data_IF_395843156661
#
_entry.id   IF_395843156661
#
_cell.length_a   1.000
_cell.length_b   1.000
_cell.length_c   1.000
_cell.angle_alpha   90.00
_cell.angle_beta   90.00
_cell.angle_gamma   90.00
#
_symmetry.space_group_name_H-M   'P 1'
#
loop_
_entity.id
_entity.type
_entity.pdbx_description
1 polymer ?
#
# COMPACT_ATOMS: atom_id res chain seq x y z
N UNK A 1 -28.25 -4.20 -7.00
CA UNK A 1 -28.82 -5.54 -7.31
C UNK A 1 -27.62 -5.77 -8.54
N UNK A 2 -27.71 -7.11 -8.67
CA UNK A 2 -27.00 -7.57 -9.68
C UNK A 2 -26.81 -7.03 -11.04
N UNK A 3 -25.30 -6.70 -11.53
CA UNK A 3 -25.90 -5.87 -12.46
C UNK A 3 -24.72 -6.40 -13.63
N UNK A 4 -25.09 -8.04 -13.63
CA UNK A 4 -24.20 -8.39 -14.60
C UNK A 4 -24.75 -9.95 -14.67
N UNK A 5 -24.91 -10.47 -15.55
CA UNK A 5 -24.75 -12.10 -15.62
C UNK A 5 -23.71 -12.98 -16.63
N UNK A 6 -24.18 -13.69 -15.68
CA UNK A 6 -22.49 -14.83 -16.07
C UNK A 6 -23.43 -15.46 -17.24
N UNK A 7 -22.21 -15.86 -18.46
CA UNK A 7 -23.08 -16.73 -19.63
C UNK A 7 -23.03 -18.20 -20.18
N UNK A 8 -21.51 -18.44 -19.21
CA UNK A 8 -20.54 -19.72 -19.38
C UNK A 8 -19.95 -19.93 -18.30
N UNK A 9 -19.22 -20.87 -18.27
CA UNK A 9 -18.40 -21.34 -17.41
C UNK A 9 -17.05 -22.19 -18.04
N UNK A 10 -15.91 -22.44 -18.26
CA UNK A 10 -15.39 -23.86 -18.57
C UNK A 10 -14.30 -23.55 -17.86
N UNK A 11 -13.41 -24.98 -18.02
CA UNK A 11 -12.72 -25.50 -17.38
C UNK A 11 -11.38 -24.59 -18.07
N UNK A 12 -10.37 -24.10 -17.41
CA UNK A 12 -9.52 -22.90 -17.79
C UNK A 12 -8.00 -23.86 -17.74
N UNK A 13 -7.09 -23.84 -18.65
CA UNK A 13 -5.59 -24.05 -18.64
C UNK A 13 -5.09 -24.58 -17.59
N UNK A 14 -4.85 -23.52 -16.39
CA UNK A 14 -4.36 -23.68 -15.28
C UNK A 14 -5.23 -24.57 -14.24
N UNK A 15 -4.97 -25.40 -13.54
CA UNK A 15 -5.49 -26.98 -12.82
C UNK A 15 -5.97 -25.89 -11.11
N UNK A 16 -7.04 -26.31 -10.93
CA UNK A 16 -7.94 -25.65 -9.96
C UNK A 16 -8.66 -24.01 -10.58
N UNK A 17 -8.84 -23.88 -11.67
CA UNK A 17 -9.19 -22.46 -12.43
C UNK A 17 -10.63 -23.06 -13.51
N UNK A 18 -11.52 -21.58 -13.04
CA UNK A 18 -12.53 -21.43 -14.53
C UNK A 18 -11.97 -20.49 -14.92
N UNK A 19 -12.48 -19.97 -16.58
CA UNK A 19 -12.86 -19.48 -17.32
C UNK A 19 -14.66 -18.38 -17.22
N UNK A 20 -14.63 -17.44 -16.36
CA UNK A 20 -15.78 -17.01 -16.28
C UNK A 20 -16.25 -15.86 -17.49
N UNK A 21 -17.14 -16.27 -18.04
CA UNK A 21 -17.87 -15.45 -19.16
C UNK A 21 -19.06 -14.28 -18.75
N UNK A 22 -18.95 -13.49 -18.97
CA UNK A 22 -19.64 -12.42 -17.64
C UNK A 22 -20.27 -11.35 -19.03
N UNK A 23 -21.84 -11.06 -18.73
CA UNK A 23 -22.52 -9.98 -19.82
C UNK A 23 -22.89 -8.45 -18.48
N UNK A 24 -22.34 -7.63 -18.99
CA UNK A 24 -23.15 -6.71 -17.88
C UNK A 24 -24.10 -5.92 -18.45
N UNK A 25 -25.34 -5.83 -17.58
CA UNK A 25 -26.53 -5.77 -17.72
C UNK A 25 -26.35 -3.55 -19.15
N UNK A 26 -25.71 -2.99 -18.77
CA UNK A 26 -25.56 -2.30 -19.41
C UNK A 26 -23.99 -1.89 -20.95
N UNK A 27 -23.74 -3.35 -21.41
CA UNK A 27 -22.95 -3.48 -22.20
C UNK A 27 -22.83 -4.81 -22.80
N UNK A 28 -22.65 -4.73 -24.47
CA UNK A 28 -22.96 -5.85 -25.50
C UNK A 28 -21.18 -6.88 -25.53
N UNK A 29 -20.61 -5.85 -24.52
CA UNK A 29 -19.11 -6.59 -24.53
C UNK A 29 -19.35 -7.94 -23.72
N UNK A 30 -19.23 -8.91 -23.94
CA UNK A 30 -18.63 -10.11 -23.17
C UNK A 30 -17.17 -9.98 -22.26
N UNK A 31 -17.52 -10.38 -21.73
CA UNK A 31 -15.82 -10.41 -20.54
C UNK A 31 -15.56 -11.55 -20.02
N UNK A 32 -14.34 -11.95 -19.96
CA UNK A 32 -13.74 -13.14 -19.58
C UNK A 32 -12.98 -12.97 -18.49
N UNK A 33 -12.52 -13.80 -17.49
CA UNK A 33 -12.06 -13.59 -16.08
C UNK A 33 -12.21 -14.85 -15.77
N UNK A 34 -10.80 -15.60 -15.54
CA UNK A 34 -10.23 -16.58 -14.85
C UNK A 34 -9.86 -16.46 -13.41
N UNK A 35 -10.79 -17.57 -12.76
CA UNK A 35 -11.00 -17.23 -11.51
C UNK A 35 -10.98 -18.90 -10.28
N UNK A 36 -9.88 -18.88 -9.34
CA UNK A 36 -10.21 -19.86 -8.83
C UNK A 36 -11.00 -20.68 -8.17
N UNK A 37 -10.96 -21.75 -8.09
CA UNK A 37 -11.59 -22.75 -7.75
C UNK A 37 -11.52 -23.04 -6.26
N UNK A 38 -12.39 -23.04 -5.10
CA UNK A 38 -12.55 -22.92 -3.85
C UNK A 38 -12.68 -24.57 -3.24
N UNK A 39 -12.26 -24.83 -2.43
CA UNK A 39 -12.65 -26.38 -1.96
C UNK A 39 -13.81 -26.76 -1.88
N UNK A 40 -14.67 -25.61 -1.66
CA UNK A 40 -16.30 -26.17 -1.90
C UNK A 40 -16.94 -25.97 -3.00
N UNK A 41 -15.64 -26.19 -4.22
CA UNK A 41 -16.33 -25.72 -5.77
C UNK A 41 -16.97 -24.85 -5.67
N UNK A 42 -16.83 -23.43 -5.71
CA UNK A 42 -17.43 -21.92 -5.75
C UNK A 42 -16.22 -21.32 -6.36
N UNK A 43 -16.50 -19.89 -7.21
CA UNK A 43 -15.38 -18.89 -7.39
C UNK A 43 -16.82 -17.61 -7.10
N UNK A 44 -15.32 -16.56 -6.72
CA UNK A 44 -16.16 -15.42 -6.69
C UNK A 44 -15.72 -14.62 -7.63
N UNK A 45 -17.25 -13.66 -7.86
CA UNK A 45 -17.21 -12.50 -9.04
C UNK A 45 -17.77 -11.46 -8.98
N UNK A 46 -17.48 -10.13 -8.59
CA UNK A 46 -18.23 -8.88 -8.59
C UNK A 46 -18.98 -9.12 -7.04
N UNK A 47 -18.08 -9.58 -6.27
CA UNK A 47 -19.23 -9.84 -5.01
C UNK A 47 -19.99 -10.67 -4.61
N UNK A 48 -20.21 -11.48 -5.45
CA UNK A 48 -21.36 -12.62 -5.76
C UNK A 48 -20.51 -14.22 -5.60
N UNK A 49 -21.04 -14.59 -4.67
CA UNK A 49 -19.91 -16.50 -4.45
C UNK A 49 -21.05 -17.22 -5.40
N UNK A 50 -20.23 -18.14 -6.42
CA UNK A 50 -21.34 -18.95 -7.40
C UNK A 50 -20.97 -20.05 -6.89
N UNK A 51 -21.18 -21.24 -6.68
CA UNK A 51 -21.02 -22.56 -6.45
C UNK A 51 -21.49 -23.63 -7.60
N UNK A 52 -20.56 -24.33 -8.11
CA UNK A 52 -20.25 -25.68 -9.34
C UNK A 52 -20.88 -26.94 -8.84
N UNK A 53 -21.57 -27.32 -9.68
CA UNK A 53 -21.64 -28.77 -10.35
C UNK A 53 -20.49 -29.26 -10.66
N UNK A 54 -20.33 -30.95 -10.75
CA UNK A 54 -19.30 -31.57 -11.38
C UNK A 54 -18.93 -31.33 -12.91
N UNK A 55 -20.03 -30.48 -13.60
CA UNK A 55 -20.40 -30.08 -15.02
C UNK A 55 -19.49 -29.12 -15.50
N UNK A 56 -19.23 -27.66 -14.21
CA UNK A 56 -18.99 -26.77 -14.24
C UNK A 56 -20.36 -25.90 -14.53
N UNK A 57 -21.26 -26.64 -13.77
CA UNK A 57 -22.98 -25.59 -14.41
C UNK A 57 -23.30 -24.65 -12.54
N UNK A 58 -23.45 -23.25 -12.90
CA UNK A 58 -23.86 -23.34 -11.39
C UNK A 58 -25.01 -23.05 -10.75
N UNK A 59 -25.33 -23.44 -9.86
CA UNK A 59 -25.98 -24.42 -9.16
C UNK A 59 -26.59 -23.51 -7.73
N UNK A 60 -25.81 -22.54 -7.53
CA UNK A 60 -25.93 -21.71 -6.37
C UNK A 60 -25.39 -20.34 -6.56
N UNK A 61 -25.82 -19.09 -5.89
CA UNK A 61 -24.93 -18.30 -5.84
C UNK A 61 -25.69 -17.34 -4.56
N UNK A 62 -24.73 -16.59 -3.48
CA UNK A 62 -24.45 -15.63 -2.16
C UNK A 62 -23.95 -14.77 -3.04
N UNK A 63 -24.75 -13.38 -3.01
CA UNK A 63 -24.10 -11.87 -2.68
C UNK A 63 -23.37 -12.01 -1.16
N UNK A 64 -22.06 -11.49 -1.73
CA UNK A 64 -20.91 -11.32 -0.50
C UNK A 64 -21.23 -9.79 0.13
N UNK A 65 -21.48 -8.90 -1.01
CA UNK A 65 -21.01 -7.98 -0.42
C UNK A 65 -22.01 -6.83 -1.67
N UNK A 66 -22.09 -5.33 -1.54
CA UNK A 66 -22.27 -4.61 -2.73
C UNK A 66 -20.88 -3.72 -3.26
N UNK A 67 -20.83 -4.37 -4.64
CA UNK A 67 -19.36 -3.68 -5.47
C UNK A 67 -19.94 -2.65 -6.66
N UNK A 68 -20.12 -1.50 -6.39
CA UNK A 68 -20.52 -0.64 -7.34
C UNK A 68 -19.36 -0.16 -8.28
N UNK A 69 -18.35 -0.87 -8.62
CA UNK A 69 -17.05 -0.64 -9.20
C UNK A 69 -15.85 -1.80 -9.42
N UNK A 70 -16.36 -2.54 -10.42
CA UNK A 70 -16.03 -3.66 -11.41
C UNK A 70 -15.20 -2.61 -12.47
N UNK A 71 -14.70 -1.74 -12.41
CA UNK A 71 -14.40 -1.32 -13.66
C UNK A 71 -12.74 -1.58 -14.16
N UNK A 72 -12.50 -2.34 -14.34
CA UNK A 72 -11.27 -2.89 -15.40
C UNK A 72 -12.04 -3.96 -16.29
N UNK A 73 -12.55 -3.16 -17.56
CA UNK A 73 -12.58 -3.55 -19.08
C UNK A 73 -11.67 -4.12 -19.54
N UNK A 74 -11.59 -5.26 -19.60
CA UNK A 74 -10.39 -6.13 -21.09
C UNK A 74 -11.67 -5.89 -22.11
N UNK A 75 -10.82 -5.48 -22.73
CA UNK A 75 -11.33 -5.24 -24.56
C UNK A 75 -11.45 -6.82 -25.19
N UNK A 76 -12.66 -7.50 -25.84
CA UNK A 76 -11.94 -9.00 -26.35
C UNK A 76 -11.31 -9.24 -27.75
N UNK A 77 -10.45 -7.93 -27.93
CA UNK A 77 -9.44 -8.36 -29.13
C UNK A 77 -8.16 -8.47 -28.52
N UNK A 78 -7.56 -8.64 -27.44
CA UNK A 78 -6.41 -9.41 -27.19
C UNK A 78 -6.30 -10.22 -26.29
N UNK A 79 -6.83 -11.42 -26.95
CA UNK A 79 -7.03 -12.66 -26.68
C UNK A 79 -5.61 -13.72 -26.21
N UNK A 80 -4.38 -13.31 -26.45
CA UNK A 80 -3.07 -13.49 -26.66
C UNK A 80 -1.82 -13.21 -25.50
N UNK A 81 -2.10 -11.79 -25.53
CA UNK A 81 -0.52 -10.53 -24.78
C UNK A 81 -1.28 -11.18 -23.43
N UNK A 82 -2.58 -10.83 -23.09
CA UNK A 82 -3.24 -10.63 -21.66
C UNK A 82 -3.29 -11.82 -20.68
N UNK A 83 -3.30 -13.02 -20.93
CA UNK A 83 -2.81 -14.32 -20.67
C UNK A 83 -1.73 -14.65 -20.01
N UNK A 84 -0.17 -14.26 -20.66
CA UNK A 84 0.67 -13.92 -20.25
C UNK A 84 0.74 -13.17 -19.40
N UNK A 85 0.49 -12.18 -19.10
CA UNK A 85 0.10 -10.90 -18.26
C UNK A 85 -0.02 -11.38 -16.96
N UNK A 86 -1.66 -12.02 -17.17
CA UNK A 86 -2.17 -12.45 -15.89
C UNK A 86 -1.22 -13.53 -15.14
N UNK A 87 -1.08 -14.75 -16.27
CA UNK A 87 0.09 -15.51 -15.69
C UNK A 87 1.27 -15.34 -14.59
N UNK A 88 1.81 -14.04 -15.54
CA UNK A 88 2.58 -14.20 -14.71
C UNK A 88 2.92 -13.20 -13.28
N UNK A 89 1.83 -12.26 -13.44
CA UNK A 89 1.63 -12.49 -11.91
C UNK A 89 0.73 -13.20 -11.01
N UNK A 90 -0.02 -14.18 -11.27
CA UNK A 90 -0.44 -15.39 -10.75
C UNK A 90 0.68 -16.04 -10.29
N UNK A 91 1.71 -16.20 -11.08
CA UNK A 91 2.97 -17.29 -11.01
C UNK A 91 4.25 -16.64 -9.80
N UNK A 92 4.01 -15.41 -10.16
CA UNK A 92 5.03 -14.14 -8.69
C UNK A 92 3.86 -14.80 -7.97
N UNK A 93 2.95 -14.68 -7.22
CA UNK A 93 2.33 -14.68 -6.40
C UNK A 93 1.65 -16.52 -6.16
N UNK A 94 1.83 -17.10 -6.79
CA UNK A 94 1.93 -19.04 -6.15
C UNK A 94 3.55 -19.43 -6.02
N UNK A 95 4.55 -19.00 -6.69
CA UNK A 95 6.06 -19.03 -6.43
C UNK A 95 6.46 -18.39 -5.17
N UNK A 96 5.98 -17.10 -4.84
CA UNK A 96 6.16 -17.03 -3.36
C UNK A 96 5.46 -17.45 -2.31
N UNK A 97 4.64 -18.49 -2.41
CA UNK A 97 4.03 -19.46 -1.47
C UNK A 97 4.68 -21.17 -1.48
N UNK A 98 5.79 -21.30 -2.12
CA UNK A 98 6.57 -22.49 -1.99
C UNK A 98 7.92 -22.20 -1.55
N UNK A 99 8.10 -23.24 -0.06
CA UNK A 99 9.21 -22.96 0.99
C UNK A 99 9.33 -22.20 1.36
N UNK A 100 9.09 -21.85 2.96
CA UNK A 100 9.86 -21.38 3.66
C UNK A 100 11.42 -21.69 3.90
N UNK A 101 12.00 -21.28 3.01
CA UNK A 101 13.53 -21.48 2.65
C UNK A 101 13.75 -20.93 4.74
N UNK A 102 14.35 -21.75 5.40
CA UNK A 102 15.08 -21.57 6.42
C UNK A 102 15.70 -20.68 6.40
N UNK A 103 15.92 -19.48 6.20
CA UNK A 103 16.52 -18.07 5.92
C UNK A 103 16.88 -18.15 7.59
N UNK A 104 18.36 -18.92 7.63
CA UNK A 104 18.91 -18.81 8.73
C UNK A 104 19.44 -16.96 9.12
N UNK A 105 18.59 -16.93 10.16
CA UNK A 105 18.56 -15.23 10.84
C UNK A 105 19.98 -15.87 11.49
N UNK A 106 20.88 -15.15 10.64
CA UNK A 106 22.18 -14.67 11.32
C UNK A 106 22.39 -13.76 12.37
N UNK A 107 21.82 -13.89 13.40
CA UNK A 107 21.85 -13.40 14.63
C UNK A 107 22.93 -12.53 15.29
N UNK A 108 23.19 -11.83 14.01
CA UNK A 108 24.06 -10.62 14.27
C UNK A 108 22.60 -9.28 15.00
N UNK A 109 23.12 -8.70 15.33
CA UNK A 109 22.63 -7.54 16.29
C UNK A 109 21.88 -6.13 15.43
N UNK A 110 22.17 -6.36 14.15
CA UNK A 110 22.16 -5.42 13.23
C UNK A 110 20.37 -5.37 13.46
N UNK A 111 19.84 -4.06 13.61
CA UNK A 111 18.57 -3.30 12.91
C UNK A 111 18.27 -3.83 12.01
N UNK A 112 16.90 -4.42 11.74
CA UNK A 112 16.99 -5.57 10.20
C UNK A 112 16.30 -4.15 9.21
N UNK A 113 16.88 -3.65 8.22
CA UNK A 113 16.57 -2.49 7.13
C UNK A 113 15.79 -3.25 6.46
N UNK A 114 14.63 -2.25 5.75
CA UNK A 114 13.98 -2.66 4.34
C UNK A 114 14.62 -2.70 3.77
N UNK A 115 14.27 -3.63 2.38
CA UNK A 115 14.90 -4.40 1.06
C UNK A 115 15.50 -3.02 0.64
N UNK A 116 14.72 -1.89 0.18
CA UNK A 116 14.66 -0.61 -0.48
C UNK A 116 15.75 0.47 0.10
N UNK A 117 16.52 0.02 1.40
CA UNK A 117 17.07 0.92 2.22
C UNK A 117 18.17 1.35 1.71
N UNK A 118 19.13 0.63 1.23
CA UNK A 118 20.34 0.77 0.51
C UNK A 118 19.96 1.26 -1.00
N UNK A 119 18.85 1.04 -1.57
CA UNK A 119 18.41 1.62 -2.73
C UNK A 119 18.10 3.75 -2.87
N UNK A 120 17.21 3.86 -1.64
CA UNK A 120 16.70 4.91 -1.31
C UNK A 120 18.61 5.89 -0.76
N UNK A 121 19.22 5.14 0.51
CA UNK A 121 20.41 5.51 0.80
C UNK A 121 21.68 6.31 -0.49
N UNK A 122 21.49 5.15 -1.23
CA UNK A 122 21.97 5.70 -2.86
C UNK A 122 21.21 6.35 -3.84
N UNK A 123 20.25 6.48 -3.35
CA UNK A 123 19.52 7.96 -4.20
C UNK A 123 20.07 9.46 -4.03
N UNK A 124 19.82 9.76 -2.16
CA UNK A 124 19.98 10.30 -1.69
C UNK A 124 21.53 10.96 -1.68
N UNK A 125 22.03 9.82 -1.40
CA UNK A 125 24.09 10.47 -1.49
C UNK A 125 24.44 10.95 -2.93
N UNK A 126 23.73 10.47 -3.90
CA UNK A 126 23.50 11.22 -4.87
C UNK A 126 23.05 12.15 -5.07
N UNK A 127 22.12 12.68 -4.79
CA UNK A 127 21.75 13.65 -4.72
C UNK A 127 20.55 13.80 -5.56
N UNK A 128 19.98 12.37 -5.68
CA UNK A 128 18.78 12.39 -6.67
C UNK A 128 17.72 12.65 -5.65
N UNK A 129 16.51 13.39 -6.10
CA UNK A 129 14.87 13.56 -5.24
C UNK A 129 14.29 11.63 -5.47
N UNK A 130 13.72 11.66 -4.94
CA UNK A 130 13.21 10.32 -4.40
C UNK A 130 11.45 10.68 -4.21
N UNK A 131 10.66 9.46 -4.39
CA UNK A 131 9.45 9.87 -4.11
C UNK A 131 9.46 7.96 -3.84
N UNK A 132 8.90 7.94 -2.58
CA UNK A 132 8.29 7.02 -2.17
C UNK A 132 7.13 6.52 -2.26
N UNK A 133 6.53 5.84 -2.85
CA UNK A 133 4.89 5.36 -3.24
C UNK A 133 4.80 4.27 -2.51
N UNK A 134 3.74 3.80 -1.59
CA UNK A 134 3.15 2.63 -0.82
C UNK A 134 2.49 2.57 0.22
N UNK A 135 1.39 1.66 0.66
CA UNK A 135 1.17 1.35 1.43
C UNK A 135 0.85 2.51 2.98
N UNK A 136 0.06 2.84 3.45
CA UNK A 136 -0.01 3.60 4.64
C UNK A 136 0.62 2.43 6.03
N UNK A 137 1.61 2.91 7.06
CA UNK A 137 1.87 2.27 7.76
C UNK A 137 2.90 1.24 7.58
N UNK A 138 3.36 1.30 6.36
CA UNK A 138 5.19 0.66 5.59
C UNK A 138 6.34 0.68 6.39
N UNK A 139 6.51 1.58 7.12
CA UNK A 139 7.83 2.07 7.95
C UNK A 139 8.80 3.07 7.01
N UNK A 140 8.14 4.14 5.85
CA UNK A 140 8.83 4.73 5.23
C UNK A 140 9.36 5.78 6.14
N UNK A 141 8.50 6.88 6.89
CA UNK A 141 8.56 8.08 7.94
C UNK A 141 10.51 7.31 8.88
N UNK A 142 10.17 6.09 9.16
CA UNK A 142 11.15 5.45 10.13
C UNK A 142 12.45 5.34 9.05
N UNK A 143 12.38 4.72 7.90
CA UNK A 143 13.71 4.30 7.03
C UNK A 143 14.28 5.55 6.56
N UNK A 144 13.66 6.62 6.27
CA UNK A 144 14.04 7.96 5.87
C UNK A 144 14.91 8.68 7.02
N UNK A 145 13.92 8.63 7.98
CA UNK A 145 14.79 8.87 9.38
C UNK A 145 15.97 8.58 10.09
N UNK A 146 16.15 7.36 9.43
CA UNK A 146 17.06 6.45 9.69
C UNK A 146 18.45 6.19 8.50
N UNK A 147 17.77 6.49 7.42
CA UNK A 147 18.90 7.27 6.10
C UNK A 147 19.77 8.41 6.92
N UNK A 148 18.63 9.36 7.11
CA UNK A 148 19.62 10.49 7.21
C UNK A 148 20.28 10.73 8.64
N UNK A 149 20.11 10.14 9.53
CA UNK A 149 21.16 9.70 10.47
C UNK A 149 22.65 8.29 10.28
N UNK A 150 22.14 7.77 9.42
CA UNK A 150 23.27 7.07 8.46
C UNK A 150 24.31 7.98 7.59
N UNK A 151 23.54 9.22 7.13
CA UNK A 151 24.33 10.27 6.56
C UNK A 151 24.58 10.87 6.80
N UNK A 152 24.43 11.37 8.34
CA UNK A 152 25.17 12.26 9.01
C UNK A 152 24.54 13.61 8.17
N UNK A 153 22.96 13.38 8.03
CA UNK A 153 22.24 14.67 7.67
C UNK A 153 21.20 15.23 8.58
N UNK A 154 20.98 16.54 8.97
CA UNK A 154 19.83 16.91 9.56
C UNK A 154 18.72 16.86 9.24
N UNK A 155 17.67 16.44 9.79
CA UNK A 155 16.39 15.73 9.08
C UNK A 155 15.31 16.99 9.36
N UNK A 156 15.08 17.14 8.45
CA UNK A 156 13.57 18.67 8.23
C UNK A 156 12.71 17.78 7.77
N UNK A 157 11.60 17.50 8.61
CA UNK A 157 9.96 17.13 8.26
C UNK A 157 8.98 17.83 7.89
N UNK A 158 8.40 17.46 6.87
CA UNK A 158 6.61 18.24 6.58
C UNK A 158 5.83 17.61 6.14
N UNK A 159 4.63 18.01 6.27
CA UNK A 159 3.72 16.62 5.76
C UNK A 159 2.89 17.39 4.77
N UNK A 160 2.36 16.92 4.20
CA UNK A 160 1.37 17.58 3.53
C UNK A 160 1.22 19.20 3.00
N UNK A 161 1.30 19.58 1.69
CA UNK A 161 1.27 21.24 1.74
C UNK A 161 0.12 21.64 1.09
N UNK A 162 -0.57 22.31 1.99
CA UNK A 162 -1.93 22.98 1.72
C UNK A 162 -1.63 24.50 1.80
N UNK A 163 -0.72 24.97 1.73
CA UNK A 163 -0.68 26.66 1.40
C UNK A 163 1.01 27.00 1.05
N UNK A 164 1.15 27.99 0.61
CA UNK A 164 2.58 28.50 0.24
C UNK A 164 3.31 28.77 1.04
N UNK A 165 3.41 29.44 2.15
CA UNK A 165 3.77 29.77 3.65
C UNK A 165 4.28 28.50 4.01
N UNK A 166 4.03 27.53 3.60
CA UNK A 166 4.47 26.24 4.70
C UNK A 166 5.59 26.22 3.43
N UNK A 167 6.09 26.49 2.69
CA UNK A 167 7.00 26.09 2.08
C UNK A 167 8.35 27.73 1.67
N UNK A 168 7.47 28.71 1.98
CA UNK A 168 7.75 29.74 1.01
C UNK A 168 8.50 30.77 2.60
N UNK A 169 7.47 30.09 4.03
CA UNK A 169 7.63 31.27 5.61
C UNK A 169 6.83 32.32 5.19
N UNK A 170 6.80 33.29 5.85
CA UNK A 170 6.06 34.79 6.00
C UNK A 170 6.82 35.62 6.94
N UNK A 171 6.50 36.71 6.96
CA UNK A 171 6.72 37.57 7.37
C UNK A 171 6.02 38.17 8.32
N UNK A 172 5.97 38.24 9.23
CA UNK A 172 4.69 39.11 10.81
C UNK A 172 4.49 40.54 10.34
N UNK A 173 3.58 41.33 11.13
CA UNK A 173 3.51 42.40 10.94
C UNK A 173 4.53 43.50 11.72
N UNK A 174 5.44 42.54 12.53
CA UNK A 174 6.14 43.09 13.42
C UNK A 174 7.23 43.09 12.00
N UNK A 175 7.80 42.66 11.18
CA UNK A 175 8.89 42.69 10.32
C UNK A 175 9.45 40.89 10.63
N UNK A 176 9.29 39.77 11.12
CA UNK A 176 10.68 39.31 11.89
C UNK A 176 9.86 37.98 10.74
N UNK A 177 10.92 37.58 10.05
CA UNK A 177 10.55 36.62 9.75
C UNK A 177 10.54 34.87 9.59
N UNK A 178 9.65 33.95 9.69
CA UNK A 178 9.16 32.93 10.27
C UNK A 178 9.85 31.83 9.16
N UNK A 179 10.69 31.24 9.83
CA UNK A 179 11.45 30.20 9.07
C UNK A 179 10.07 28.51 8.80
N UNK A 180 10.26 28.50 7.46
CA UNK A 180 9.90 27.26 7.36
C UNK A 180 10.72 25.84 7.78
N UNK A 181 10.69 24.60 7.85
CA UNK A 181 11.36 23.43 7.62
C UNK A 181 12.31 23.25 6.11
N UNK A 182 11.52 23.96 5.04
CA UNK A 182 12.08 23.48 3.85
C UNK A 182 12.98 24.80 3.71
N UNK A 183 12.71 26.17 4.53
CA UNK A 183 13.88 27.29 4.03
C UNK A 183 15.24 26.74 5.01
N UNK A 184 14.87 26.28 6.45
CA UNK A 184 16.19 25.45 7.26
C UNK A 184 17.13 24.58 6.28
N UNK A 185 16.05 23.41 5.70
CA UNK A 185 16.78 23.06 4.93
C UNK A 185 17.75 23.17 3.86
N UNK A 186 17.20 23.92 3.14
CA UNK A 186 17.25 24.90 1.61
C UNK A 186 18.84 25.43 2.03
N UNK A 187 18.57 26.56 2.56
CA UNK A 187 20.07 27.06 3.36
C UNK A 187 20.75 26.53 3.91
N UNK A 188 20.78 25.09 5.02
CA UNK A 188 21.74 25.04 5.83
C UNK A 188 22.06 24.01 5.50
N UNK A 189 21.50 22.97 4.69
CA UNK A 189 21.45 21.47 3.95
C UNK A 189 21.17 20.73 4.87
N UNK A 190 21.09 19.51 4.61
CA UNK A 190 20.09 18.04 5.08
C UNK A 190 19.04 17.62 4.50
N UNK A 191 18.24 16.69 5.24
CA UNK A 191 17.54 16.07 4.54
C UNK A 191 16.07 16.54 4.25
N UNK A 192 15.71 17.28 3.49
CA UNK A 192 13.95 17.85 3.55
C UNK A 192 13.25 16.64 3.38
N UNK A 193 12.05 15.89 4.05
CA UNK A 193 11.55 14.97 3.92
C UNK A 193 9.77 16.00 3.80
N UNK A 194 9.43 15.56 3.07
CA UNK A 194 7.64 15.86 2.11
C UNK A 194 7.08 14.56 2.45
N UNK A 195 6.22 14.48 2.90
CA UNK A 195 5.10 13.30 4.13
C UNK A 195 3.77 13.83 2.99
N UNK A 196 3.18 12.82 2.26
CA UNK A 196 2.26 12.89 2.31
C UNK A 196 1.87 14.28 0.94
N UNK A 197 3.27 14.04 -0.21
CA UNK A 197 3.42 14.75 -1.22
C UNK A 197 1.71 14.00 -2.17
N UNK A 198 0.86 13.39 -2.17
CA UNK A 198 0.43 13.18 -2.93
C UNK A 198 -1.06 14.03 -2.07
N UNK A 199 -1.06 14.29 -1.45
CA UNK A 199 -2.28 14.79 -0.45
C UNK A 199 -1.52 16.56 -0.85
N UNK A 200 -0.78 16.92 -0.93
CA UNK A 200 -0.26 17.96 -0.78
C UNK A 200 -1.39 18.96 -2.63
N UNK A 201 -1.33 20.22 -2.42
CA UNK A 201 -2.07 21.29 -3.28
C UNK A 201 -1.01 21.26 -4.60
N UNK A 202 -1.68 20.58 -5.63
CA UNK A 202 -0.36 20.39 -6.60
C UNK A 202 0.46 22.10 -6.89
N UNK A 203 -0.43 23.17 -6.88
CA UNK A 203 -0.40 24.30 -7.44
C UNK A 203 1.13 24.96 -6.64
N UNK A 204 0.88 24.40 -5.25
CA UNK A 204 1.95 24.79 -4.03
C UNK A 204 3.26 24.27 -4.77
N UNK A 205 3.03 22.87 -4.90
CA UNK A 205 4.19 22.10 -5.05
C UNK A 205 5.04 22.65 -6.65
N UNK A 206 4.29 23.54 -7.28
CA UNK A 206 5.08 23.96 -8.31
C UNK A 206 6.61 24.68 -7.88
N UNK A 207 6.00 25.63 -6.73
CA UNK A 207 7.63 26.03 -5.93
C UNK A 207 8.32 25.28 -5.40
N UNK A 208 8.55 24.06 -4.74
CA UNK A 208 9.25 23.34 -4.67
C UNK A 208 10.01 22.80 -5.77
N UNK A 209 9.48 22.86 -6.91
CA UNK A 209 9.98 22.35 -8.00
C UNK A 209 10.82 23.14 -8.74
N UNK A 210 10.63 24.14 -8.57
CA UNK A 210 11.05 25.64 -9.03
C UNK A 210 12.71 25.74 -8.22
N UNK A 211 12.58 25.30 -7.24
CA UNK A 211 13.58 25.26 -6.20
C UNK A 211 14.97 24.43 -6.50
N UNK A 212 13.96 22.85 -6.61
CA UNK A 212 15.06 21.69 -6.13
C UNK A 212 15.28 21.86 -8.01
N UNK A 213 15.08 22.50 -9.22
CA UNK A 213 15.69 22.41 -10.39
C UNK A 213 16.55 23.57 -10.65
N UNK A 214 16.26 25.19 -10.13
CA UNK A 214 17.22 26.18 -10.39
C UNK A 214 18.39 25.89 -9.43
N UNK A 215 18.19 25.85 -8.09
CA UNK A 215 19.39 25.91 -6.93
C UNK A 215 19.51 26.90 -6.43
N UNK A 216 18.63 27.63 -6.84
CA UNK A 216 17.75 28.75 -5.37
C UNK A 216 16.24 29.39 -5.74
N UNK A 217 15.93 29.82 -4.55
CA UNK A 217 14.90 30.17 -4.77
C UNK A 217 14.34 31.70 -4.07
N UNK A 218 13.44 32.30 -3.94
CA UNK A 218 13.11 33.80 -3.89
C UNK A 218 12.18 33.43 -2.56
N UNK A 219 12.78 33.43 -1.39
CA UNK A 219 11.66 33.94 -0.05
C UNK A 219 11.57 35.04 0.15
N UNK A 220 10.19 35.39 1.11
CA UNK A 220 10.13 36.69 1.46
C UNK A 220 10.84 37.35 1.97
N UNK A 221 12.24 37.00 2.55
CA UNK A 221 13.12 37.69 3.29
C UNK A 221 14.58 36.99 2.45
N UNK A 222 14.06 37.16 0.90
CA UNK A 222 15.57 37.17 -0.09
C UNK A 222 15.66 36.18 -0.51
N UNK A 223 16.27 36.12 -1.95
CA UNK A 223 17.05 35.40 -3.01
C UNK A 223 18.04 34.48 -1.61
N UNK A 224 17.78 32.54 -1.73
CA UNK A 224 18.88 32.12 -1.09
C UNK A 224 18.98 30.81 -1.94
N UNK A 225 20.14 30.93 -2.45
CA UNK A 225 21.25 29.33 -3.09
C UNK A 225 20.67 28.17 -2.12
N UNK A 226 20.65 26.87 -2.88
CA UNK A 226 20.90 25.95 -2.02
C UNK A 226 21.99 25.09 -1.49
N UNK A 227 21.47 25.40 -0.81
CA UNK A 227 23.61 24.71 0.22
C UNK A 227 23.76 23.05 -0.55
N UNK A 228 24.94 22.85 -0.75
CA UNK A 228 25.67 21.40 -1.21
C UNK A 228 24.89 20.15 -0.60
N UNK A 229 24.89 20.37 0.48
CA UNK A 229 24.21 19.39 1.47
C UNK A 229 22.96 19.18 1.66
N UNK A 230 22.39 19.79 0.44
CA UNK A 230 20.29 19.75 0.66
C UNK A 230 19.97 18.53 -0.44
N UNK A 231 18.95 17.82 0.55
CA UNK A 231 18.65 17.00 0.00
C UNK A 231 17.13 16.66 0.00
N UNK A 232 16.53 15.93 -1.21
CA UNK A 232 14.98 16.30 -1.12
C UNK A 232 14.24 14.67 -0.68
N UNK A 233 13.39 14.25 -0.18
CA UNK A 233 12.64 12.86 -0.34
C UNK A 233 11.24 13.50 -0.01
N UNK A 234 10.15 12.59 -0.94
CA UNK A 234 9.34 12.68 -0.52
C UNK A 234 8.21 11.43 -0.01
N UNK A 235 7.19 10.85 0.44
CA UNK A 235 6.68 10.20 0.72
C UNK A 235 4.67 10.39 0.33
N UNK A 236 4.51 9.04 -0.21
CA UNK A 236 2.84 9.37 -0.11
C UNK A 236 2.55 7.75 -0.52
N UNK A 237 0.88 7.51 -0.48
CA UNK A 237 0.14 6.70 -0.87
C UNK A 237 -0.31 5.91 -1.91
N UNK A 238 0.24 6.58 -2.82
CA UNK A 238 -0.55 6.94 -4.40
C UNK A 238 0.74 7.38 -5.34
N UNK A 239 0.76 7.04 -6.58
CA UNK A 239 1.71 7.10 -7.80
C UNK A 239 1.48 8.74 -8.37
N UNK A 240 0.56 9.54 -7.34
CA UNK A 240 0.13 10.95 -8.28
C UNK A 240 -0.88 10.90 -8.99
N UNK A 241 -1.80 9.56 -8.98
CA UNK A 241 -2.52 9.17 -9.92
C UNK A 241 -4.37 9.94 -9.47
N UNK A 242 -3.87 10.62 -8.20
CA UNK A 242 -5.59 10.96 -7.53
C UNK A 242 -5.28 10.06 -6.62
N UNK A 243 -7.06 10.24 -6.16
CA UNK A 243 -7.48 9.80 -5.25
C UNK A 243 -7.90 8.51 -5.43
N UNK A 244 -8.53 6.94 -4.71
CA UNK A 244 -8.21 5.80 -5.37
C UNK A 244 -9.34 5.42 -3.88
N UNK A 245 -9.92 4.06 -4.31
CA UNK A 245 -11.13 4.12 -3.63
C UNK A 245 -10.50 3.77 -1.86
N UNK A 246 -9.07 3.57 -1.87
CA UNK A 246 -8.69 3.08 -0.53
C UNK A 246 -8.17 4.61 -0.02
N UNK A 247 -7.22 5.70 -0.87
CA UNK A 247 -6.87 6.86 -0.48
C UNK A 247 -7.41 7.92 -1.13
N UNK A 248 -8.70 8.38 -0.28
CA UNK A 248 -9.84 9.47 -1.31
C UNK A 248 -9.23 10.80 -0.93
N UNK A 249 -8.44 11.28 0.01
CA UNK A 249 -7.81 12.53 -0.07
C UNK A 249 -6.95 12.67 -1.14
N UNK A 250 -6.49 11.99 -2.51
CA UNK A 250 -5.46 12.62 -2.81
C UNK A 250 -5.68 13.32 -3.88
N UNK A 251 -4.13 13.90 -4.41
CA UNK A 251 -4.60 14.60 -5.74
C UNK A 251 -3.89 14.04 -6.90
N UNK A 252 -4.16 14.20 -7.80
CA UNK A 252 -3.07 14.34 -9.51
C UNK A 252 -1.95 14.76 -9.40
N UNK A 253 -0.83 14.89 -9.23
CA UNK A 253 0.15 15.27 -9.27
C UNK A 253 0.43 15.78 -10.81
N UNK A 254 1.12 16.76 -11.35
CA UNK A 254 1.21 16.88 -12.72
C UNK A 254 2.67 15.82 -12.96
N UNK A 255 2.90 15.86 -14.47
CA UNK A 255 3.85 15.06 -14.46
C UNK A 255 5.26 16.01 -14.24
N UNK A 256 5.40 17.26 -14.15
CA UNK A 256 6.63 17.76 -14.29
C UNK A 256 7.09 17.35 -12.81
N UNK A 257 6.56 17.55 -11.95
CA UNK A 257 6.25 17.22 -10.50
C UNK A 257 6.76 15.70 -10.24
N UNK A 258 6.85 15.53 -11.07
CA UNK A 258 6.76 13.77 -10.82
C UNK A 258 7.92 13.16 -11.13
N UNK A 259 8.38 13.82 -12.88
CA UNK A 259 9.21 13.52 -13.54
C UNK A 259 11.08 14.35 -12.92
N UNK A 260 10.42 15.12 -11.66
CA UNK A 260 11.67 15.74 -10.78
C UNK A 260 12.04 14.22 -10.34
N UNK A 261 11.29 13.63 -9.67
CA UNK A 261 11.57 12.46 -8.64
C UNK A 261 12.13 11.02 -9.31
N UNK A 262 12.73 10.13 -8.83
CA UNK A 262 12.87 8.88 -8.65
C UNK A 262 11.82 8.12 -8.17
N UNK A 263 10.70 7.65 -8.40
CA UNK A 263 9.62 6.50 -8.09
C UNK A 263 10.04 5.79 -7.35
N UNK A 264 9.92 5.29 -5.96
CA UNK A 264 10.27 3.62 -5.62
C UNK A 264 9.41 3.21 -5.33
N UNK A 265 8.56 2.14 -5.41
CA UNK A 265 7.76 1.84 -4.21
C UNK A 265 8.07 0.50 -3.41
N UNK A 266 7.69 1.47 -2.22
CA UNK A 266 8.16 1.00 -0.64
C UNK A 266 6.68 0.33 0.06
N UNK A 267 6.42 -0.71 -0.39
CA UNK A 267 5.79 -1.88 -0.01
C UNK A 267 6.06 -2.65 1.51
N UNK A 268 5.01 -3.34 2.17
CA UNK A 268 5.64 -3.95 3.40
C UNK A 268 6.68 -5.13 3.01
N UNK A 269 7.77 -5.35 3.89
CA UNK A 269 8.54 -6.43 3.73
C UNK A 269 8.84 -7.04 4.42
N UNK A 270 8.74 -8.38 4.46
CA UNK A 270 8.32 -9.79 5.52
C UNK A 270 9.56 -10.04 6.42
N UNK A 271 10.80 -9.53 6.39
CA UNK A 271 12.11 -9.43 7.26
C UNK A 271 11.47 -8.04 8.28
N UNK A 272 11.39 -7.30 7.65
CA UNK A 272 11.12 -5.92 8.85
C UNK A 272 9.52 -6.32 10.03
N UNK A 273 8.53 -7.24 8.96
CA UNK A 273 7.28 -7.79 9.81
C UNK A 273 8.07 -8.56 11.28
N UNK A 274 8.55 -9.42 10.61
CA UNK A 274 9.24 -10.59 11.67
C UNK A 274 9.78 -9.95 12.83
N UNK A 275 10.70 -8.85 12.37
CA UNK A 275 11.43 -8.12 13.88
C UNK A 275 10.32 -7.54 14.45
N UNK A 276 9.63 -6.96 14.25
CA UNK A 276 8.16 -5.98 14.32
C UNK A 276 7.35 -7.15 15.20
N UNK A 277 7.27 -8.26 14.97
CA UNK A 277 6.60 -9.41 16.08
C UNK A 277 7.66 -10.54 16.45
N UNK A 278 8.35 -9.89 16.69
CA UNK A 278 9.59 -10.89 17.71
C UNK A 278 9.66 -12.31 17.02
N UNK A 279 9.85 -12.69 15.51
CA UNK A 279 9.55 -13.58 14.96
C UNK A 279 8.49 -14.41 15.37
N UNK A 280 7.29 -14.03 15.94
CA UNK A 280 6.16 -14.57 15.48
C UNK A 280 5.84 -14.81 14.51
N UNK A 281 5.88 -15.47 13.78
CA UNK A 281 5.74 -15.60 12.28
C UNK A 281 4.10 -16.70 12.06
N UNK A 282 3.51 -17.02 12.98
CA UNK A 282 2.09 -16.83 13.18
C UNK A 282 1.57 -15.98 13.27
N UNK A 283 1.71 -14.63 13.83
CA UNK A 283 1.62 -13.65 13.46
C UNK A 283 1.47 -12.77 12.26
N UNK A 284 2.92 -13.02 11.45
CA UNK A 284 3.09 -12.41 9.67
C UNK A 284 2.32 -13.06 8.80
N UNK A 285 1.83 -14.14 9.25
CA UNK A 285 1.29 -15.09 8.46
C UNK A 285 0.02 -15.07 8.33
N UNK A 286 -0.88 -14.73 9.64
CA UNK A 286 -2.25 -13.88 9.88
C UNK A 286 -2.66 -12.83 9.47
N UNK A 287 -1.29 -11.84 8.81
CA UNK A 287 -1.79 -10.40 8.83
C UNK A 287 -1.59 -10.42 7.04
N UNK A 288 -0.56 -11.47 6.57
CA UNK A 288 -0.83 -11.25 5.07
C UNK A 288 -1.93 -12.11 5.02
N UNK A 289 -2.25 -12.96 5.14
CA UNK A 289 -3.61 -13.45 4.96
C UNK A 289 -4.70 -12.74 4.88
N UNK A 290 -4.80 -11.59 5.55
CA UNK A 290 -5.57 -10.88 5.58
C UNK A 290 -5.64 -9.88 4.72
N UNK A 291 -4.61 -9.69 4.76
CA UNK A 291 -4.47 -8.26 3.44
C UNK A 291 -4.40 -9.22 1.86
N UNK A 292 -3.79 -10.13 1.72
CA UNK A 292 -4.26 -11.17 1.17
C UNK A 292 -6.11 -11.19 0.31
N UNK A 293 -6.57 -11.72 1.00
CA UNK A 293 -7.97 -11.46 0.91
C UNK A 293 -8.71 -10.54 0.91
N UNK A 294 -8.29 -9.02 1.47
CA UNK A 294 -8.40 -7.61 1.41
C UNK A 294 -7.84 -7.57 -0.33
N UNK A 295 -6.85 -7.49 -1.18
CA UNK A 295 -6.68 -7.27 -1.97
C UNK A 295 -6.91 -8.25 -3.35
N UNK A 296 -7.51 -9.48 -3.18
CA UNK A 296 -8.59 -10.35 -3.65
C UNK A 296 -10.00 -9.78 -3.80
N UNK A 297 -10.45 -9.51 -2.87
CA UNK A 297 -11.95 -9.21 -2.66
C UNK A 297 -12.41 -7.95 -2.10
N UNK A 298 -11.29 -6.94 -3.10
CA UNK A 298 -11.47 -5.44 -3.07
C UNK A 298 -11.88 -4.88 -1.88
N UNK A 299 -11.40 -5.36 -0.81
CA UNK A 299 -11.87 -4.76 0.91
C UNK A 299 -11.22 -3.74 0.75
N UNK A 300 -11.80 -2.68 1.54
CA UNK A 300 -10.57 -1.44 2.19
C UNK A 300 -10.38 -1.24 3.21
N UNK A 301 -9.67 -2.52 3.90
CA UNK A 301 -8.59 -2.69 5.03
C UNK A 301 -7.35 -2.41 5.24
N UNK A 302 -7.08 -1.73 5.79
CA UNK A 302 -5.15 -1.49 5.86
C UNK A 302 -5.04 -2.11 7.01
N UNK A 303 -4.13 -2.89 6.97
CA UNK A 303 -2.94 -3.88 7.65
C UNK A 303 -1.83 -4.15 7.61
N UNK A 304 -1.34 -2.58 8.55
CA UNK A 304 0.21 -2.15 8.37
C UNK A 304 1.00 -2.85 9.57
N UNK A 305 1.76 -2.25 9.31
CA UNK A 305 3.36 -2.09 10.79
C UNK A 305 2.67 -2.47 12.24
N UNK A 306 1.48 -1.26 11.93
CA UNK A 306 1.46 -0.61 12.96
C UNK A 306 0.04 -1.71 13.91
N UNK A 307 -0.67 -2.64 13.09
CA UNK A 307 -1.20 -3.57 13.51
C UNK A 307 -0.33 -4.71 14.49
N UNK A 308 0.42 -4.95 13.74
CA UNK A 308 1.79 -5.82 14.82
C UNK A 308 2.20 -5.53 15.57
N UNK A 309 2.81 -4.19 15.63
CA UNK A 309 3.09 -3.45 16.37
C UNK A 309 2.12 -4.14 17.96
N UNK A 310 1.23 -3.16 17.37
CA UNK A 310 0.39 -2.80 18.39
C UNK A 310 -0.11 -4.66 19.35
N UNK A 311 -0.46 -5.21 18.49
CA UNK A 311 -1.03 -6.50 19.28
C UNK A 311 0.56 -7.22 20.11
N UNK A 312 2.06 -6.76 19.56
CA UNK A 312 3.12 -7.65 20.37
C UNK A 312 2.87 -6.41 21.51
N UNK A 313 2.56 -5.34 21.60
CA UNK A 313 2.84 -4.46 22.81
C UNK A 313 1.62 -4.65 23.73
N UNK A 314 0.38 -5.63 23.09
CA UNK A 314 -0.80 -5.42 23.86
C UNK A 314 -0.38 -6.63 24.38
N UNK A 315 0.03 -8.26 23.76
CA UNK A 315 0.40 -9.45 23.77
C UNK A 315 0.88 -9.46 25.29
N UNK A 316 1.58 -9.19 26.18
CA UNK A 316 2.13 -8.77 27.26
C UNK A 316 1.63 -7.93 28.00
N UNK A 317 0.11 -7.97 28.17
CA UNK A 317 -1.00 -7.52 28.50
C UNK A 317 -1.94 -8.53 29.16
N UNK A 318 -2.41 -7.96 30.48
CA UNK A 318 -3.86 -8.77 30.90
C UNK A 318 -4.78 -9.05 30.02
N UNK A 319 -5.03 -8.86 28.82
CA UNK A 319 -5.93 -8.04 27.85
C UNK A 319 -5.88 -10.13 26.72
N UNK A 320 -7.42 -10.49 26.50
CA UNK A 320 -7.65 -11.60 26.15
C UNK A 320 -7.44 -11.33 24.42
N UNK A 321 -7.19 -12.23 24.14
CA UNK A 321 -6.40 -12.29 22.72
C UNK A 321 -7.38 -12.09 22.00
N UNK A 322 -8.89 -12.67 22.05
CA UNK A 322 -9.82 -11.85 21.25
C UNK A 322 -9.77 -10.60 20.96
N UNK A 323 -9.97 -9.32 22.67
CA UNK A 323 -9.66 -8.46 22.61
C UNK A 323 -8.63 -7.62 21.82
N UNK A 324 -7.34 -8.41 21.83
CA UNK A 324 -6.10 -7.75 21.32
C UNK A 324 -6.13 -7.19 19.39
N UNK A 325 -6.84 -8.67 19.29
CA UNK A 325 -7.28 -8.40 17.70
C UNK A 325 -8.37 -7.43 17.54
N UNK A 326 -9.60 -7.65 18.05
CA UNK A 326 -10.21 -6.37 17.99
C UNK A 326 -10.36 -4.95 18.04
N UNK A 327 -9.46 -4.31 19.08
CA UNK A 327 -8.89 -3.55 18.66
C UNK A 327 -7.64 -3.17 17.80
N UNK A 328 -6.67 -4.07 17.65
CA UNK A 328 -5.71 -3.53 16.82
C UNK A 328 -5.62 -4.09 15.04
N UNK A 329 -6.69 -5.09 15.30
CA UNK A 329 -6.72 -5.57 13.77
C UNK A 329 -7.94 -4.96 13.37
N UNK A 330 -9.16 -5.69 14.31
CA UNK A 330 -10.30 -5.79 13.41
C UNK A 330 -11.34 -4.41 13.86
N UNK A 331 -10.58 -2.99 14.23
CA UNK A 331 -10.77 -1.92 14.95
C UNK A 331 -12.20 -0.95 13.83
N UNK A 332 -13.21 -1.36 14.15
CA UNK A 332 -14.31 -0.77 14.14
C UNK A 332 -15.05 -1.83 12.67
N UNK A 333 -15.09 -2.77 12.63
CA UNK A 333 -15.41 -4.07 11.89
C UNK A 333 -16.75 -4.42 12.75
N UNK A 334 -17.47 -4.40 12.12
CA UNK A 334 -19.08 -5.34 12.63
C UNK A 334 -18.80 -6.88 12.32
N UNK A 335 -19.56 -7.60 12.88
CA UNK A 335 -18.68 -9.19 13.12
C UNK A 335 -19.55 -9.72 11.88
N UNK A 336 -20.11 -8.89 10.90
CA UNK A 336 -20.53 -9.57 9.88
C UNK A 336 -19.21 -9.32 8.13
N UNK A 337 -18.69 -8.16 8.86
CA UNK A 337 -17.33 -7.58 8.04
C UNK A 337 -16.09 -8.50 8.30
N UNK A 338 -16.52 -9.37 9.78
CA UNK A 338 -15.51 -10.12 10.33
C UNK A 338 -15.49 -11.52 9.42
N UNK A 339 -16.97 -11.79 9.74
CA UNK A 339 -16.91 -12.92 8.75
C UNK A 339 -16.83 -12.99 7.21
N UNK A 340 -16.04 -11.77 6.60
CA UNK A 340 -16.28 -12.13 5.25
C UNK A 340 -15.00 -12.62 5.05
N UNK A 341 -13.94 -12.66 5.96
CA UNK A 341 -12.44 -13.18 6.01
C UNK A 341 -12.98 -14.25 6.46
N UNK A 342 -11.90 -15.56 5.79
CA UNK A 342 -11.64 -16.96 5.49
C UNK A 342 -10.54 -17.23 6.47
N UNK A 343 -11.17 -17.78 7.38
CA UNK A 343 -9.99 -18.07 8.09
C UNK A 343 -9.94 -19.94 8.78
N UNK A 344 -10.60 -20.36 7.65
CA UNK A 344 -9.81 -21.98 7.39
C UNK A 344 -8.23 -22.86 7.18
N UNK A 345 -7.83 -21.54 6.43
CA UNK A 345 -6.44 -21.78 5.83
C UNK A 345 -5.52 -22.42 7.24
N UNK A 346 -5.73 -21.69 8.42
CA UNK A 346 -4.80 -21.79 9.36
C UNK A 346 -5.51 -22.25 10.43
N UNK A 347 -4.23 -22.53 11.25
CA UNK A 347 -4.63 -23.21 12.95
C UNK A 347 -3.68 -22.41 13.79
N UNK A 348 -3.66 -21.23 14.34
CA UNK A 348 -3.27 -21.03 15.02
C UNK A 348 -3.70 -20.04 16.10
N UNK A 349 -3.55 -19.33 16.94
CA UNK A 349 -4.16 -18.63 18.13
C UNK A 349 -4.91 -17.36 17.56
N UNK A 350 -4.31 -16.84 16.58
CA UNK A 350 -4.83 -15.22 16.07
C UNK A 350 -5.83 -16.06 14.92
N UNK A 351 -5.85 -16.95 14.32
CA UNK A 351 -6.72 -16.89 13.71
C UNK A 351 -8.16 -18.21 14.58
N UNK A 352 -7.86 -18.60 15.74
CA UNK A 352 -8.88 -19.17 16.89
C UNK A 352 -9.29 -18.30 17.44
N UNK A 353 -8.76 -17.11 17.27
CA UNK A 353 -10.00 -16.00 18.31
C UNK A 353 -10.70 -15.28 17.30
N UNK A 354 -10.31 -15.00 15.83
CA UNK A 354 -10.76 -14.75 14.94
C UNK A 354 -11.79 -14.96 14.47
N UNK A 355 -11.97 -16.42 14.54
CA UNK A 355 -13.04 -17.07 14.46
C UNK A 355 -14.07 -16.71 15.15
N UNK A 356 -13.94 -17.10 16.47
CA UNK A 356 -14.59 -16.62 17.64
C UNK A 356 -15.20 -15.23 17.91
N UNK A 357 -14.57 -14.18 17.20
CA UNK A 357 -15.16 -12.71 16.92
C UNK A 357 -15.69 -12.38 15.63
N UNK A 358 -15.50 -13.50 14.87
CA UNK A 358 -16.90 -13.85 14.05
C UNK A 358 -18.51 -14.75 14.38
N UNK A 359 -18.01 -15.11 14.85
CA UNK A 359 -19.24 -15.92 15.88
C UNK A 359 -20.26 -15.63 16.18
#
# INVERSE_FOLDING_TARGET
MKNFEILNVKKANKKGSVVVYVKYDRSETIYNYVRKIYNDKSFIISGYKFFLNKKLEIVDEVKLYDVTSDKKRLNSNAENDKIEFVEEKIEKVVSENEEVDEIEINNNEGEIKHKEFETIKSCIKSNIPVYLTGPAGSGKNYTIKKIAEELDLEFYFTNSIQQEYKITGFIDAGGKYHETEFYKAFKNGGLFFLDELDASIPEVLVLLNAAIANGYFEFPNGKIEANENFRVIAAGNTKGNGADEQYTGRMVLDSATLDRFVVIEFDYDKNVELSIAKNDKDLVNFVHSLRRQCEISGMRYVFSYRCIEYIVKLKNTNLDIEKVLLIAIFKGMKKDEIRMFDFSGMSNMYTQAAVKLAA
#
